data_IF_881043589895
#
_entry.id   IF_881043589895
#
_cell.length_a   1.000
_cell.length_b   1.000
_cell.length_c   1.000
_cell.angle_alpha   90.00
_cell.angle_beta   90.00
_cell.angle_gamma   90.00
#
_symmetry.space_group_name_H-M   'P 1'
#
loop_
_entity.id
_entity.type
_entity.pdbx_description
1 polymer ?
#
# COMPACT_ATOMS: atom_id res chain seq x y z
N UNK A 1 -21.79 -18.51 -2.95
CA UNK A 1 -21.91 -17.24 -3.74
C UNK A 1 -20.42 -16.75 -3.40
N UNK A 2 -19.18 -16.72 -3.73
CA UNK A 2 -18.18 -16.00 -2.39
C UNK A 2 -18.26 -14.46 -2.28
N UNK A 3 -18.68 -14.48 -0.98
CA UNK A 3 -18.66 -12.72 -0.72
C UNK A 3 -17.35 -12.18 -1.36
N UNK A 4 -17.59 -11.61 -1.72
CA UNK A 4 -16.43 -10.46 -2.66
C UNK A 4 -16.10 -9.53 -1.88
N UNK A 5 -14.75 -10.00 -0.90
CA UNK A 5 -14.64 -7.79 -0.03
C UNK A 5 -12.75 -8.24 -0.26
N UNK A 6 -12.70 -7.04 -0.52
CA UNK A 6 -11.35 -6.71 -0.32
C UNK A 6 -11.50 -5.10 0.35
N UNK A 7 -10.34 -4.70 1.29
CA UNK A 7 -9.97 -3.54 1.52
C UNK A 7 -8.56 -3.16 1.94
N UNK A 8 -8.07 -2.04 2.17
CA UNK A 8 -7.04 -2.22 2.28
C UNK A 8 -6.68 -0.56 3.69
N UNK A 9 -5.74 -0.61 4.11
CA UNK A 9 -5.23 0.17 5.03
C UNK A 9 -3.52 1.08 4.77
N UNK A 10 -3.36 2.06 4.83
CA UNK A 10 -2.02 2.54 4.96
C UNK A 10 -1.59 2.49 6.29
N UNK A 11 -0.18 1.82 6.46
CA UNK A 11 0.49 1.56 7.89
C UNK A 11 1.57 2.54 8.00
N UNK A 12 1.68 3.58 8.62
CA UNK A 12 2.58 4.95 9.59
C UNK A 12 2.96 4.48 10.78
N UNK A 13 4.51 4.48 10.89
CA UNK A 13 4.97 4.45 12.26
C UNK A 13 4.62 5.95 13.18
N UNK A 14 4.72 7.15 12.00
CA UNK A 14 3.92 8.79 12.33
C UNK A 14 2.73 8.64 12.85
N UNK A 15 1.20 7.66 12.93
CA UNK A 15 0.06 7.58 13.51
C UNK A 15 0.14 6.24 14.47
N UNK A 16 1.14 5.86 14.61
CA UNK A 16 0.56 4.61 15.60
C UNK A 16 0.77 3.21 15.20
N UNK A 17 0.63 3.18 14.02
CA UNK A 17 0.12 1.94 13.29
C UNK A 17 1.38 1.50 12.30
N UNK A 18 2.64 1.25 13.31
CA UNK A 18 3.63 0.56 12.93
C UNK A 18 3.47 -0.94 12.24
N UNK A 19 3.97 -1.19 11.21
CA UNK A 19 3.80 -2.73 10.33
C UNK A 19 4.36 -3.37 11.73
N UNK A 20 5.64 -3.34 12.27
CA UNK A 20 5.92 -4.51 13.31
C UNK A 20 4.49 -5.03 14.16
N UNK A 21 4.04 -4.06 14.62
CA UNK A 21 2.96 -3.93 15.22
C UNK A 21 1.73 -4.60 14.36
N UNK A 22 1.36 -4.47 13.25
CA UNK A 22 0.76 -5.05 11.90
C UNK A 22 0.93 -6.47 11.66
N UNK A 23 2.28 -7.14 11.75
CA UNK A 23 3.01 -7.76 11.22
C UNK A 23 2.39 -9.11 12.44
N UNK A 24 2.56 -8.65 13.66
CA UNK A 24 2.42 -9.55 14.91
C UNK A 24 1.30 -9.76 14.66
N UNK A 25 0.72 -8.93 14.77
CA UNK A 25 -1.18 -9.27 15.42
C UNK A 25 -1.58 -10.21 14.05
N UNK A 26 -1.58 -9.97 12.84
CA UNK A 26 -1.80 -10.80 11.89
C UNK A 26 -1.47 -12.22 11.45
N UNK A 27 0.14 -12.43 12.25
CA UNK A 27 0.51 -13.70 12.11
C UNK A 27 0.31 -14.44 13.66
N UNK A 28 -0.09 -13.69 14.69
CA UNK A 28 -0.20 -14.18 15.90
C UNK A 28 0.76 -14.49 16.20
N UNK A 29 2.43 -13.70 16.46
CA UNK A 29 3.22 -13.82 17.03
C UNK A 29 3.84 -12.47 17.75
N UNK A 30 4.62 -12.93 18.22
CA UNK A 30 5.34 -11.76 19.57
C UNK A 30 6.57 -11.11 18.84
N UNK A 31 6.51 -9.69 18.42
CA UNK A 31 7.36 -9.41 17.77
C UNK A 31 7.93 -8.26 18.48
N UNK A 32 8.97 -7.64 18.63
CA UNK A 32 9.69 -6.50 19.46
C UNK A 32 9.64 -5.30 18.17
N UNK A 33 8.95 -4.42 18.76
CA UNK A 33 9.04 -3.25 17.52
C UNK A 33 10.28 -2.53 18.17
N UNK A 34 11.53 -2.23 17.46
CA UNK A 34 12.79 -1.85 17.85
C UNK A 34 12.64 -0.21 17.92
N UNK A 35 12.10 -0.02 17.61
CA UNK A 35 11.81 1.92 17.46
C UNK A 35 11.39 2.18 18.94
N UNK A 36 10.60 1.85 19.67
CA UNK A 36 9.67 2.35 20.52
C UNK A 36 10.60 1.57 21.78
N UNK A 37 10.99 -0.11 21.20
CA UNK A 37 11.41 -1.27 22.59
C UNK A 37 10.06 -2.02 23.08
N UNK A 38 8.87 -2.16 22.37
CA UNK A 38 8.03 -2.24 22.96
C UNK A 38 7.40 -3.98 22.47
N UNK A 39 7.37 -4.82 23.06
CA UNK A 39 6.56 -6.00 22.88
C UNK A 39 5.54 -5.90 22.22
N UNK A 40 4.99 -6.43 21.08
CA UNK A 40 3.93 -6.63 20.15
C UNK A 40 3.41 -8.39 20.79
N UNK A 41 2.59 -8.46 21.55
CA UNK A 41 2.69 -10.21 21.91
C UNK A 41 1.28 -10.22 21.47
N UNK A 42 1.26 -11.27 20.42
CA UNK A 42 -0.11 -12.02 19.73
C UNK A 42 -0.19 -12.97 19.78
N UNK A 43 0.83 -14.11 20.66
CA UNK A 43 0.76 -15.47 20.14
C UNK A 43 -0.44 -15.89 21.21
N UNK A 44 -1.17 -15.26 21.63
CA UNK A 44 -2.60 -16.05 22.09
C UNK A 44 -3.91 -16.40 21.09
N UNK A 45 -3.49 -15.26 19.75
CA UNK A 45 -4.17 -15.32 18.85
C UNK A 45 -4.68 -16.50 18.20
N UNK A 46 -5.94 -17.32 18.49
CA UNK A 46 -6.10 -18.63 18.11
C UNK A 46 -6.43 -18.65 16.59
N UNK A 47 -6.93 -17.78 16.12
CA UNK A 47 -7.66 -18.18 14.15
C UNK A 47 -7.02 -17.99 13.18
N UNK A 48 -5.29 -17.95 13.74
CA UNK A 48 -4.07 -17.93 12.90
C UNK A 48 -4.55 -19.66 11.92
N UNK A 49 -4.70 -20.03 10.56
CA UNK A 49 -4.09 -21.22 10.47
C UNK A 49 -3.20 -21.39 9.29
N UNK A 50 -2.98 -20.31 8.73
CA UNK A 50 -1.55 -19.88 8.11
C UNK A 50 -1.05 -18.90 8.30
N UNK A 51 0.32 -18.58 7.46
CA UNK A 51 1.03 -17.37 7.47
C UNK A 51 2.39 -17.82 6.56
N UNK A 52 2.81 -16.36 6.29
CA UNK A 52 4.35 -16.91 5.76
C UNK A 52 4.72 -15.35 5.17
N UNK A 53 6.01 -15.48 4.45
CA UNK A 53 6.09 -14.21 3.67
C UNK A 53 6.72 -14.61 2.33
N UNK A 54 6.26 -13.47 1.52
CA UNK A 54 6.53 -13.62 -0.35
C UNK A 54 7.67 -12.44 -0.01
N UNK A 55 8.87 -13.14 -0.66
CA UNK A 55 9.77 -12.21 -1.22
C UNK A 55 10.39 -12.25 -2.59
N UNK A 56 10.71 -10.89 -2.77
CA UNK A 56 11.21 -10.87 -4.22
C UNK A 56 12.23 -12.01 -4.58
N UNK A 57 12.54 -12.10 -5.60
CA UNK A 57 13.28 -13.28 -5.77
C UNK A 57 15.03 -12.89 -5.67
N UNK A 58 16.02 -13.57 -4.91
CA UNK A 58 17.54 -12.49 -4.67
C UNK A 58 17.15 -12.40 -3.30
N UNK A 59 16.09 -11.81 -2.78
CA UNK A 59 16.84 -11.47 -1.20
C UNK A 59 16.38 -12.97 -0.37
N UNK A 60 17.39 -13.00 0.72
CA UNK A 60 17.88 -14.05 1.39
C UNK A 60 16.38 -14.00 2.43
N UNK A 61 16.09 -15.69 2.79
CA UNK A 61 15.38 -15.77 3.68
C UNK A 61 15.70 -14.87 5.26
N UNK A 62 14.25 -14.40 5.53
CA UNK A 62 14.72 -13.23 6.95
C UNK A 62 13.67 -13.42 7.55
N UNK A 63 13.82 -12.87 8.65
CA UNK A 63 12.63 -13.06 9.95
C UNK A 63 11.67 -11.49 9.83
N UNK A 64 10.18 -12.34 10.09
CA UNK A 64 9.38 -11.20 9.86
C UNK A 64 9.60 -10.07 11.14
N UNK A 65 10.34 -10.31 12.55
CA UNK A 65 10.78 -9.04 13.38
C UNK A 65 11.57 -8.15 12.30
N UNK A 66 12.78 -8.92 11.33
CA UNK A 66 13.84 -8.06 11.14
C UNK A 66 13.16 -7.68 9.95
N UNK A 67 12.71 -7.86 9.18
CA UNK A 67 11.76 -7.71 8.02
C UNK A 67 11.25 -6.26 8.15
N UNK A 68 10.14 -5.93 9.20
CA UNK A 68 9.15 -5.39 9.37
C UNK A 68 10.04 -4.22 10.58
N UNK A 69 10.89 -4.56 11.05
CA UNK A 69 11.97 -3.72 11.86
C UNK A 69 12.74 -2.80 10.36
N UNK A 70 13.41 -3.58 9.81
CA UNK A 70 13.97 -3.17 8.69
C UNK A 70 13.12 -2.25 7.62
N UNK A 71 12.25 -2.07 7.94
CA UNK A 71 11.47 -1.53 6.96
C UNK A 71 11.13 0.20 7.78
N UNK A 72 10.61 -0.48 9.11
CA UNK A 72 10.39 1.05 9.70
C UNK A 72 11.99 1.39 9.86
N UNK A 73 13.31 1.30 10.04
CA UNK A 73 14.53 2.01 9.91
C UNK A 73 14.31 2.83 8.62
N UNK A 74 14.23 1.78 7.45
CA UNK A 74 14.30 2.63 6.08
C UNK A 74 13.12 3.28 5.65
N UNK A 75 12.39 3.72 6.31
CA UNK A 75 10.96 4.94 6.76
C UNK A 75 11.98 5.92 7.11
N UNK A 76 11.97 5.42 8.61
CA UNK A 76 13.00 6.82 9.57
C UNK A 76 14.01 7.43 8.42
N UNK A 77 14.76 6.42 7.74
CA UNK A 77 15.99 7.04 7.39
C UNK A 77 15.51 7.68 5.81
N UNK A 78 14.87 7.15 5.17
CA UNK A 78 14.12 8.40 4.33
C UNK A 78 13.34 9.42 4.60
N UNK A 79 13.28 9.89 6.09
CA UNK A 79 12.65 10.81 6.40
C UNK A 79 11.60 11.18 7.34
N UNK A 80 10.90 10.13 6.96
CA UNK A 80 9.74 9.76 8.16
C UNK A 80 8.95 10.42 7.21
N UNK A 81 7.86 10.92 8.88
CA UNK A 81 6.62 11.67 8.76
C UNK A 81 5.71 11.28 7.81
N UNK A 82 4.52 11.67 7.04
CA UNK A 82 2.96 10.96 6.68
C UNK A 82 3.48 9.77 5.41
N UNK A 83 4.80 9.46 5.06
CA UNK A 83 4.85 8.65 4.45
C UNK A 83 4.48 6.88 4.74
N UNK A 84 4.23 6.05 4.06
CA UNK A 84 3.30 4.51 4.61
C UNK A 84 4.76 3.79 4.20
N UNK A 85 5.12 3.27 5.37
CA UNK A 85 5.63 2.25 5.83
C UNK A 85 5.53 0.81 5.01
N UNK A 86 3.95 0.34 4.98
CA UNK A 86 3.15 -0.63 4.15
C UNK A 86 1.88 -0.50 3.72
N UNK A 87 1.10 -1.20 3.08
CA UNK A 87 -0.33 -1.28 2.80
C UNK A 87 -0.49 -2.57 3.63
N UNK A 88 -1.74 -2.65 4.36
CA UNK A 88 -2.34 -3.60 4.55
C UNK A 88 -3.83 -3.68 3.57
N UNK A 89 -3.66 -4.99 2.70
CA UNK A 89 -4.88 -5.48 2.14
C UNK A 89 -5.50 -6.97 3.38
N UNK A 90 -7.23 -6.43 3.13
CA UNK A 90 -7.59 -7.57 3.43
C UNK A 90 -8.91 -7.76 2.80
N UNK A 91 -8.90 -9.24 2.68
CA UNK A 91 -10.05 -9.90 1.72
C UNK A 91 -10.40 -11.35 2.22
N UNK A 92 -11.70 -11.69 1.53
CA UNK A 92 -12.32 -12.82 1.94
C UNK A 92 -12.33 -13.83 1.12
N UNK A 93 -11.46 -15.11 1.75
CA UNK A 93 -11.11 -16.28 0.56
C UNK A 93 -12.42 -16.77 0.63
N UNK A 94 -12.22 -17.77 -1.34
CA UNK A 94 -13.47 -18.40 -1.27
C UNK A 94 -13.38 -19.70 -0.39
N UNK A 95 -14.82 -19.80 0.40
CA UNK A 95 -14.99 -20.84 0.97
C UNK A 95 -14.83 -22.34 0.51
N UNK A 96 -15.17 -22.24 -0.75
CA UNK A 96 -15.09 -23.50 -1.32
C UNK A 96 -14.12 -24.37 -1.77
N UNK A 97 -13.02 -23.35 -1.55
CA UNK A 97 -11.32 -23.77 -1.81
C UNK A 97 -10.71 -24.40 -0.53
N UNK A 98 -10.08 -25.60 -0.48
CA UNK A 98 -9.13 -26.04 0.42
C UNK A 98 -8.26 -25.11 0.91
N UNK A 99 -7.60 -25.33 1.99
CA UNK A 99 -6.37 -24.91 2.11
C UNK A 99 -5.07 -24.49 1.53
N UNK A 100 -4.91 -25.43 0.81
CA UNK A 100 -3.96 -25.28 -0.17
C UNK A 100 -4.46 -24.49 -1.30
N UNK A 101 -5.68 -24.42 -1.94
CA UNK A 101 -6.49 -23.56 -2.70
C UNK A 101 -6.55 -22.01 -2.32
N UNK A 102 -6.83 -21.70 -0.90
CA UNK A 102 -6.56 -20.61 -0.52
C UNK A 102 -5.22 -20.17 -0.09
N UNK A 103 -4.58 -20.65 0.23
CA UNK A 103 -2.67 -20.43 -0.18
C UNK A 103 -2.37 -19.99 -1.30
N UNK A 104 -3.01 -20.88 -2.53
CA UNK A 104 -2.03 -20.59 -3.46
C UNK A 104 -2.69 -18.88 -4.37
N UNK A 105 -4.43 -18.57 -3.66
CA UNK A 105 -5.14 -17.36 -3.80
C UNK A 105 -3.91 -16.48 -3.54
N UNK A 106 -3.73 -16.48 -1.85
CA UNK A 106 -2.90 -15.55 -1.45
C UNK A 106 -1.15 -15.04 -1.76
N UNK A 107 -0.80 -16.25 -2.34
CA UNK A 107 0.40 -16.77 -2.94
C UNK A 107 0.50 -15.53 -4.47
N UNK A 108 -0.42 -15.67 -5.37
CA UNK A 108 -0.99 -15.25 -6.62
C UNK A 108 -1.21 -13.74 -6.11
N UNK A 109 -2.14 -13.12 -5.18
CA UNK A 109 -2.19 -12.20 -5.05
C UNK A 109 -0.95 -11.34 -4.51
N UNK A 110 0.04 -11.97 -3.93
CA UNK A 110 1.55 -11.29 -3.43
C UNK A 110 2.39 -10.97 -4.95
N UNK A 111 1.98 -12.19 -5.75
CA UNK A 111 2.83 -12.16 -7.16
C UNK A 111 2.25 -10.73 -7.91
N UNK A 112 1.17 -9.87 -7.17
CA UNK A 112 1.16 -9.06 -8.05
C UNK A 112 2.16 -7.27 -8.21
N UNK A 113 2.91 -7.73 -6.32
CA UNK A 113 4.13 -6.83 -6.16
C UNK A 113 5.54 -7.55 -6.30
N UNK A 114 5.83 -7.83 -7.19
CA UNK A 114 7.19 -8.52 -7.43
C UNK A 114 8.42 -7.89 -7.22
N UNK A 115 8.55 -6.71 -6.58
CA UNK A 115 9.38 -5.93 -5.92
C UNK A 115 9.65 -5.94 -4.21
N UNK A 116 8.11 -6.24 -4.00
CA UNK A 116 7.70 -5.50 -2.50
C UNK A 116 7.96 -6.87 -1.81
N UNK A 117 7.97 -6.81 -0.27
CA UNK A 117 7.78 -7.95 0.54
C UNK A 117 6.44 -7.94 1.01
N UNK A 118 5.94 -9.09 0.75
CA UNK A 118 5.01 -8.91 1.16
C UNK A 118 4.86 -10.03 2.45
N UNK A 119 3.80 -9.92 3.48
CA UNK A 119 3.57 -11.00 4.88
C UNK A 119 2.41 -11.21 4.97
N UNK A 120 1.91 -12.42 4.87
CA UNK A 120 0.76 -12.46 4.93
C UNK A 120 -0.11 -13.81 5.69
N UNK A 121 -1.40 -13.13 6.35
CA UNK A 121 -1.95 -14.77 7.36
C UNK A 121 -3.12 -15.05 6.41
N UNK A 122 -3.35 -16.01 6.96
CA UNK A 122 -5.02 -16.99 6.61
C UNK A 122 -5.44 -17.05 7.98
N UNK A 123 -6.83 -16.16 8.37
CA UNK A 123 -7.76 -16.72 9.65
C UNK A 123 -9.12 -17.59 9.24
N UNK A 124 -9.23 -18.09 9.80
CA UNK A 124 -10.21 -19.01 9.59
C UNK A 124 -10.98 -19.06 10.91
N UNK A 125 -12.06 -19.20 11.42
CA UNK A 125 -12.68 -19.82 12.62
C UNK A 125 -13.07 -21.47 12.98
N UNK A 126 -12.76 -21.60 12.09
CA UNK A 126 -13.19 -23.31 11.11
C UNK A 126 -14.79 -24.20 11.69
N UNK A 127 -15.51 -22.80 11.54
CA UNK A 127 -16.83 -22.99 11.80
C UNK A 127 -17.78 -22.60 10.98
N UNK A 128 -17.08 -23.07 9.50
CA UNK A 128 -18.15 -22.63 8.45
C UNK A 128 -18.21 -20.90 7.97
N UNK A 129 -17.52 -20.17 9.29
CA UNK A 129 -17.30 -18.37 9.32
C UNK A 129 -16.63 -18.36 7.78
N UNK A 130 -16.05 -16.83 7.62
CA UNK A 130 -15.32 -16.07 6.56
C UNK A 130 -13.78 -16.27 6.62
N UNK A 131 -13.34 -17.47 5.73
CA UNK A 131 -12.35 -17.46 5.76
C UNK A 131 -11.77 -16.19 5.18
N UNK A 132 -10.50 -15.57 5.76
CA UNK A 132 -9.81 -14.16 4.69
C UNK A 132 -8.88 -13.93 5.18
N UNK A 133 -8.07 -13.32 4.30
CA UNK A 133 -6.58 -13.19 4.06
C UNK A 133 -5.85 -11.61 4.95
N UNK A 134 -5.11 -11.72 5.25
CA UNK A 134 -4.67 -10.34 5.75
C UNK A 134 -3.23 -10.56 4.98
N UNK A 135 -2.54 -9.15 3.96
CA UNK A 135 -1.53 -9.33 3.18
C UNK A 135 -0.99 -8.02 3.61
N UNK A 136 0.13 -7.84 4.33
CA UNK A 136 0.99 -6.33 4.64
C UNK A 136 1.83 -6.30 3.69
N UNK A 137 1.76 -5.68 2.57
CA UNK A 137 2.84 -5.27 1.59
C UNK A 137 3.55 -4.25 1.76
N UNK A 138 5.27 -4.08 1.65
CA UNK A 138 6.14 -3.15 1.49
C UNK A 138 5.87 -1.60 0.77
N UNK A 139 6.26 -0.67 1.37
CA UNK A 139 6.07 0.69 0.26
C UNK A 139 7.01 0.64 0.00
N UNK A 140 8.01 0.45 -0.16
CA UNK A 140 9.41 0.45 -0.63
C UNK A 140 9.78 -0.82 -1.20
N UNK A 141 10.28 -1.10 -2.58
CA UNK A 141 11.02 -1.94 -2.84
C UNK A 141 12.09 -2.58 -2.09
N UNK A 142 12.10 -4.16 -1.93
CA UNK A 142 13.40 -4.36 -1.09
C UNK A 142 14.07 -5.62 -2.03
N UNK A 143 15.70 -5.57 -1.90
CA UNK A 143 16.27 -6.32 -2.62
C UNK A 143 17.46 -7.47 -1.91
N UNK A 144 18.56 -7.68 -2.00
CA UNK A 144 19.41 -8.76 -1.24
C UNK A 144 19.83 -7.78 -0.44
N UNK A 145 20.03 -6.68 -0.74
CA UNK A 145 20.96 -5.74 0.33
C UNK A 145 19.93 -4.97 1.10
N UNK A 146 18.68 -5.39 1.41
CA UNK A 146 17.88 -4.46 1.91
C UNK A 146 16.46 -3.29 1.36
N UNK A 147 15.95 -3.12 2.23
CA UNK A 147 14.87 -1.65 1.37
C UNK A 147 15.26 -0.38 0.31
N UNK A 148 15.15 -0.69 -0.32
CA UNK A 148 15.60 0.40 -1.68
C UNK A 148 15.09 2.15 -1.61
N UNK A 149 15.61 2.91 -0.66
CA UNK A 149 15.32 4.40 -0.83
C UNK A 149 14.75 4.74 -1.73
N UNK A 150 13.44 5.46 -1.73
CA UNK A 150 13.35 6.55 -3.09
C UNK A 150 14.38 7.50 -3.01
N UNK A 151 14.63 7.64 -4.66
CA UNK A 151 15.59 8.50 -4.78
C UNK A 151 14.57 10.23 -4.40
N UNK A 152 15.95 11.14 -4.11
CA UNK A 152 14.67 12.74 -3.99
C UNK A 152 13.76 12.95 -5.12
N UNK A 153 14.10 12.47 -6.43
CA UNK A 153 13.18 12.72 -7.60
C UNK A 153 11.80 11.90 -7.11
N UNK A 154 11.59 10.55 -7.03
CA UNK A 154 10.34 10.15 -6.49
C UNK A 154 9.47 10.23 -5.36
N UNK A 155 10.72 10.83 -4.25
CA UNK A 155 10.09 11.38 -2.80
C UNK A 155 9.39 12.37 -3.31
N UNK A 156 9.66 13.63 -4.28
CA UNK A 156 9.56 15.01 -4.16
C UNK A 156 9.09 15.46 -5.35
N UNK A 157 7.71 14.80 -6.03
CA UNK A 157 6.49 15.08 -7.28
C UNK A 157 6.09 16.08 -6.02
N UNK A 158 6.77 17.61 -5.67
CA UNK A 158 6.64 18.56 -4.85
C UNK A 158 5.81 19.57 -6.24
N UNK A 159 4.96 19.92 -6.05
CA UNK A 159 4.11 20.90 -7.28
C UNK A 159 3.67 22.02 -6.72
N UNK A 160 4.19 23.33 -6.80
CA UNK A 160 4.42 24.40 -6.76
C UNK A 160 2.73 24.85 -7.55
N UNK A 161 1.98 25.68 -6.99
CA UNK A 161 0.77 26.76 -7.57
C UNK A 161 1.76 27.64 -8.18
N UNK A 162 1.68 27.64 -9.50
CA UNK A 162 2.40 29.02 -9.91
C UNK A 162 1.34 29.50 -11.22
N UNK A 163 1.49 30.57 -11.72
CA UNK A 163 0.67 31.75 -12.55
C UNK A 163 1.72 31.92 -13.82
N UNK A 164 1.26 31.99 -14.93
CA UNK A 164 2.17 32.71 -15.83
C UNK A 164 2.10 34.23 -15.76
N UNK A 165 2.35 34.89 -17.07
CA UNK A 165 2.22 36.55 -17.39
C UNK A 165 0.73 36.59 -17.57
N UNK A 166 -0.02 35.72 -18.19
CA UNK A 166 -1.48 35.98 -18.82
C UNK A 166 -1.99 35.67 -17.82
N UNK A 167 -1.71 35.04 -16.44
CA UNK A 167 -3.12 35.00 -15.43
C UNK A 167 -3.24 33.91 -14.82
N UNK A 168 -2.71 32.49 -16.34
CA UNK A 168 -3.18 31.22 -16.40
C UNK A 168 -2.31 30.50 -15.05
N UNK A 169 -2.87 29.43 -14.24
CA UNK A 169 -2.42 29.18 -13.24
C UNK A 169 -2.00 27.26 -13.81
N UNK A 170 -1.05 27.00 -13.50
CA UNK A 170 -0.92 25.80 -13.10
C UNK A 170 -0.45 25.38 -12.10
N UNK A 171 -0.54 23.70 -11.70
CA UNK A 171 0.69 23.12 -11.06
C UNK A 171 2.23 22.54 -11.73
N UNK A 172 3.16 23.13 -11.16
CA UNK A 172 5.01 22.87 -11.76
C UNK A 172 5.51 22.33 -10.79
N UNK A 173 5.85 21.51 -11.44
CA UNK A 173 6.78 20.42 -10.40
C UNK A 173 8.62 21.10 -9.62
N UNK A 174 8.55 20.57 -8.81
CA UNK A 174 10.10 21.79 -8.05
C UNK A 174 11.04 21.43 -8.88
N UNK A 175 11.35 20.22 -9.61
CA UNK A 175 12.27 20.26 -10.09
C UNK A 175 12.47 20.71 -11.63
N UNK A 176 10.81 21.07 -12.45
CA UNK A 176 10.95 21.84 -13.32
C UNK A 176 10.66 23.44 -13.06
N UNK A 177 10.93 23.82 -11.83
CA UNK A 177 10.95 24.93 -11.51
C UNK A 177 12.13 26.02 -12.10
N UNK A 178 13.34 25.62 -12.57
CA UNK A 178 14.11 26.60 -13.04
C UNK A 178 13.80 26.59 -14.37
N UNK A 179 13.18 25.69 -15.00
CA UNK A 179 12.43 26.28 -16.58
C UNK A 179 11.52 26.90 -16.46
N UNK A 180 11.00 26.53 -15.97
CA UNK A 180 9.16 27.73 -15.66
C UNK A 180 9.64 28.77 -15.07
N UNK A 181 10.47 29.02 -14.52
CA UNK A 181 11.03 30.81 -14.10
C UNK A 181 11.40 31.41 -15.31
N UNK A 182 12.37 30.25 -16.01
CA UNK A 182 12.44 31.63 -16.78
C UNK A 182 12.03 31.31 -18.03
N UNK A 183 10.83 30.51 -18.24
CA UNK A 183 9.51 30.43 -19.34
C UNK A 183 8.46 31.74 -18.55
N UNK A 184 8.74 32.64 -17.72
CA UNK A 184 8.16 33.61 -16.86
C UNK A 184 7.22 33.29 -15.99
N UNK A 185 7.03 32.15 -15.21
CA UNK A 185 6.12 31.48 -14.17
C UNK A 185 6.39 32.07 -13.28
N UNK A 186 5.46 32.22 -11.93
CA UNK A 186 5.93 32.63 -10.53
C UNK A 186 5.30 31.73 -9.81
N UNK A 187 5.53 31.79 -8.61
CA UNK A 187 5.12 30.66 -7.41
C UNK A 187 4.48 32.15 -6.55
N UNK A 188 2.91 31.03 -6.33
CA UNK A 188 1.75 31.27 -5.67
C UNK A 188 1.97 31.24 -4.10
N UNK A 189 1.80 32.24 -3.51
CA UNK A 189 2.19 32.19 -1.75
C UNK A 189 0.11 32.41 -1.41
N UNK A 190 0.30 31.91 -0.05
CA UNK A 190 -0.99 32.32 1.08
C UNK A 190 -0.60 33.46 1.68
N UNK A 191 -1.64 34.61 1.30
CA UNK A 191 -1.92 35.49 2.44
C UNK A 191 -2.70 35.73 3.19
N UNK A 192 -2.19 36.68 4.28
CA UNK A 192 -3.04 36.52 5.66
C UNK A 192 -4.28 37.07 5.41
N UNK A 193 -4.35 37.51 4.93
CA UNK A 193 -5.98 38.50 4.33
C UNK A 193 -6.91 37.00 3.60
N UNK A 194 -6.19 35.71 3.46
CA UNK A 194 -6.60 34.82 2.81
C UNK A 194 -6.72 34.42 1.44
N UNK A 195 -5.63 35.69 0.82
CA UNK A 195 -5.90 35.76 -0.91
C UNK A 195 -4.57 35.07 -1.38
N UNK A 196 -4.75 34.37 -2.63
CA UNK A 196 -3.31 33.73 -2.80
C UNK A 196 -2.55 34.73 -4.29
N UNK A 197 -1.58 34.75 -4.12
CA UNK A 197 -1.01 36.24 -4.85
C UNK A 197 0.40 35.62 -5.52
N UNK A 198 1.07 36.08 -6.70
CA UNK A 198 2.33 35.52 -6.40
C UNK A 198 3.28 36.88 -5.98
N UNK A 199 4.42 37.38 -6.48
CA UNK A 199 4.91 38.15 -5.50
C UNK A 199 5.08 39.30 -5.77
N UNK A 200 4.80 39.22 -7.07
CA UNK A 200 4.64 40.59 -7.74
C UNK A 200 3.27 41.07 -7.72
N UNK A 201 2.16 40.43 -7.72
CA UNK A 201 1.17 40.72 -7.86
C UNK A 201 0.86 41.79 -6.47
N UNK A 202 1.47 40.70 -5.42
CA UNK A 202 1.62 41.34 -3.44
C UNK A 202 2.23 42.26 -3.29
N UNK A 203 3.35 42.26 -4.45
CA UNK A 203 4.33 43.55 -4.16
C UNK A 203 3.07 44.79 -4.88
N UNK A 204 2.83 45.09 -6.14
CA UNK A 204 1.59 45.49 -7.20
C UNK A 204 0.91 46.44 -5.89
N UNK A 205 -0.03 45.52 -4.60
CA UNK A 205 -0.75 45.67 -3.73
C UNK A 205 0.07 46.32 -2.47
N UNK A 206 1.06 46.40 -2.13
CA UNK A 206 1.68 47.02 -0.84
C UNK A 206 2.10 46.11 -0.22
N UNK A 207 1.68 44.62 -0.34
CA UNK A 207 2.32 43.42 0.07
C UNK A 207 3.50 42.99 0.15
N UNK A 208 3.93 42.41 1.39
CA UNK A 208 5.53 41.86 1.21
C UNK A 208 5.74 40.78 1.98
N UNK A 209 6.77 40.15 2.39
CA UNK A 209 6.67 38.68 2.45
C UNK A 209 6.81 38.74 3.86
N UNK A 210 6.03 39.17 4.90
CA UNK A 210 6.34 39.54 6.22
C UNK A 210 4.11 39.49 6.36
N UNK A 211 3.97 39.25 5.01
CA UNK A 211 2.30 39.16 5.01
C UNK A 211 1.58 37.79 4.40
N UNK A 212 2.63 37.10 3.77
CA UNK A 212 2.81 35.57 3.99
C UNK A 212 2.10 34.99 4.96
N UNK A 213 1.02 33.90 4.79
CA UNK A 213 1.09 32.64 5.94
C UNK A 213 2.13 32.06 6.31
N UNK A 214 2.97 31.77 5.11
CA UNK A 214 4.29 30.68 5.23
C UNK A 214 5.39 31.39 4.47
N UNK A 215 6.31 30.92 4.34
CA UNK A 215 7.74 31.29 3.57
C UNK A 215 7.77 30.26 2.36
N UNK A 216 6.80 29.08 2.71
CA UNK A 216 6.49 28.19 1.41
C UNK A 216 5.77 28.73 0.44
N UNK A 217 5.52 29.06 -0.86
CA UNK A 217 4.66 28.80 -2.05
C UNK A 217 3.70 27.95 -1.73
N UNK A 218 2.63 28.19 -2.09
CA UNK A 218 1.47 27.30 -1.85
C UNK A 218 2.01 25.95 -2.88
N UNK A 219 2.07 24.84 -2.24
CA UNK A 219 2.33 23.23 -2.36
C UNK A 219 1.31 22.29 -2.67
N UNK A 220 0.88 22.23 -3.81
CA UNK A 220 -0.05 21.01 -4.27
C UNK A 220 0.75 19.88 -4.04
N UNK A 221 0.57 19.20 -2.61
CA UNK A 221 0.96 18.03 -1.96
C UNK A 221 0.45 17.29 -4.20
N UNK A 222 0.89 16.26 -4.42
CA UNK A 222 0.84 14.99 -4.73
C UNK A 222 -1.08 14.61 -4.90
N UNK A 223 -1.50 15.10 -6.03
CA UNK A 223 -2.85 15.06 -5.89
C UNK A 223 -3.69 15.38 -4.76
N UNK A 224 -3.81 16.50 -4.32
CA UNK A 224 -4.78 16.51 -3.02
C UNK A 224 -6.30 16.69 -3.44
N UNK A 225 -6.90 16.59 -2.46
CA UNK A 225 -8.28 16.47 -2.49
C UNK A 225 -9.16 15.76 -3.15
N UNK A 226 -9.79 15.91 -3.76
CA UNK A 226 -11.59 14.61 -4.88
C UNK A 226 -9.62 14.34 -5.96
N UNK A 227 -8.98 14.64 -6.62
CA UNK A 227 -8.28 14.17 -7.47
C UNK A 227 -7.04 12.91 -6.59
N UNK A 228 -6.67 13.12 -5.73
CA UNK A 228 -5.97 12.20 -4.82
C UNK A 228 -7.03 10.70 -4.88
N UNK A 229 -8.39 11.27 -3.94
CA UNK A 229 -9.52 10.27 -4.03
C UNK A 229 -9.49 9.36 -4.91
N UNK A 230 -9.91 10.04 -6.43
CA UNK A 230 -10.00 9.35 -7.21
C UNK A 230 -8.86 8.66 -8.07
N UNK A 231 -7.37 8.68 -8.00
CA UNK A 231 -6.34 8.45 -8.13
C UNK A 231 -6.58 7.22 -7.28
N UNK A 232 -6.65 6.99 -5.77
CA UNK A 232 -6.37 5.85 -5.26
C UNK A 232 -7.95 5.02 -5.11
N UNK A 233 -9.06 5.93 -5.56
CA UNK A 233 -9.85 4.65 -5.65
C UNK A 233 -10.28 3.91 -6.94
N UNK A 234 -9.27 4.29 -8.31
CA UNK A 234 -9.16 3.86 -9.30
C UNK A 234 -8.08 2.24 -9.53
N UNK A 235 -6.41 2.86 -8.11
CA UNK A 235 -5.64 1.90 -7.82
C UNK A 235 -6.39 0.60 -6.65
N UNK A 236 -7.14 0.89 -5.94
CA UNK A 236 -8.20 0.01 -5.16
C UNK A 236 -9.37 -0.44 -6.28
N UNK A 237 -9.99 0.33 -7.06
CA UNK A 237 -10.65 -0.92 -8.07
C UNK A 237 -9.56 -1.63 -9.10
N UNK A 238 -8.69 -1.59 -9.31
CA UNK A 238 -8.35 -2.24 -10.04
C UNK A 238 -7.60 -3.43 -9.62
N UNK A 239 -6.94 -3.35 -8.28
CA UNK A 239 -6.78 -3.82 -7.11
C UNK A 239 -7.99 -5.10 -6.54
N UNK A 240 -9.24 -4.68 -6.51
CA UNK A 240 -10.22 -5.52 -6.55
C UNK A 240 -10.49 -6.58 -7.88
N UNK A 241 -10.45 -5.68 -8.99
CA UNK A 241 -10.17 -6.30 -10.25
C UNK A 241 -9.62 -7.80 -10.29
N UNK A 242 -8.28 -7.14 -10.15
CA UNK A 242 -7.14 -8.86 -10.04
C UNK A 242 -7.60 -9.56 -9.47
N UNK A 243 -7.99 -9.46 -7.64
CA UNK A 243 -8.32 -10.10 -6.58
C UNK A 243 -9.08 -10.65 -7.31
N UNK A 244 -10.16 -10.37 -8.25
CA UNK A 244 -11.05 -10.98 -8.21
C UNK A 244 -11.05 -12.14 -9.68
N UNK A 245 -10.21 -11.69 -10.43
CA UNK A 245 -9.76 -13.07 -11.63
C UNK A 245 -8.97 -14.18 -10.86
N UNK A 246 -7.98 -13.37 -10.16
CA UNK A 246 -7.29 -14.68 -8.96
C UNK A 246 -8.47 -15.55 -8.41
N UNK A 247 -9.35 -15.19 -7.76
CA UNK A 247 -10.09 -15.91 -6.96
C UNK A 247 -11.29 -16.42 -8.02
N UNK A 248 -11.24 -16.36 -8.69
CA UNK A 248 -12.34 -16.78 -10.02
C UNK A 248 -11.82 -18.08 -10.71
N UNK A 249 -10.36 -17.83 -11.20
CA UNK A 249 -9.58 -18.27 -11.63
C UNK A 249 -9.22 -20.06 -10.99
N UNK A 250 -9.04 -19.50 -9.41
CA UNK A 250 -8.90 -20.48 -8.52
C UNK A 250 -9.96 -21.64 -7.95
N UNK A 251 -11.18 -21.08 -8.32
CA UNK A 251 -12.68 -21.23 -7.99
C UNK A 251 -13.09 -22.35 -9.45
N UNK A 252 -12.34 -21.97 -10.82
CA UNK A 252 -12.95 -22.55 -11.81
C UNK A 252 -12.30 -23.74 -11.88
N UNK A 253 -10.84 -23.37 -11.27
CA UNK A 253 -9.40 -25.32 -11.45
C UNK A 253 -10.12 -26.14 -10.69
N UNK A 254 -10.74 -25.88 -9.09
CA UNK A 254 -11.25 -25.86 -8.62
C UNK A 254 -12.46 -26.98 -8.72
N UNK A 255 -13.09 -26.17 -9.30
CA UNK A 255 -14.69 -26.71 -10.12
C UNK A 255 -14.40 -27.95 -10.82
N UNK A 256 -13.31 -27.94 -12.01
CA UNK A 256 -12.57 -28.71 -12.82
C UNK A 256 -12.20 -30.19 -12.48
N UNK A 257 -11.52 -29.57 -11.31
CA UNK A 257 -10.97 -30.83 -10.51
C UNK A 257 -12.02 -31.61 -9.93
N UNK A 258 -13.21 -31.04 -9.26
CA UNK A 258 -14.09 -32.11 -8.68
C UNK A 258 -14.53 -32.64 -9.64
N UNK A 259 -15.20 -32.37 -11.02
CA UNK A 259 -16.31 -32.53 -11.30
C UNK A 259 -15.01 -33.61 -12.18
N UNK A 260 -13.80 -34.07 -12.10
CA UNK A 260 -13.17 -34.81 -12.83
C UNK A 260 -12.86 -36.15 -11.89
N UNK A 261 -12.67 -35.67 -10.81
CA UNK A 261 -12.93 -37.03 -9.57
C UNK A 261 -14.44 -37.63 -9.50
N UNK A 262 -15.73 -36.84 -9.82
CA UNK A 262 -16.56 -37.30 -9.72
C UNK A 262 -17.08 -38.22 -11.11
N UNK A 263 -16.10 -37.91 -11.86
CA UNK A 263 -16.42 -38.89 -13.42
C UNK A 263 -15.61 -40.36 -12.88
N UNK A 264 -14.29 -40.20 -12.67
CA UNK A 264 -13.51 -41.13 -12.21
C UNK A 264 -13.85 -42.00 -11.22
N UNK A 265 -15.01 -41.94 -10.04
CA UNK A 265 -15.64 -42.70 -9.29
C UNK A 265 -16.62 -43.67 -10.02
N UNK A 266 -17.39 -42.34 -11.10
CA UNK A 266 -18.51 -42.77 -11.76
C UNK A 266 -18.15 -43.75 -12.65
N UNK A 267 -17.18 -43.95 -12.85
CA UNK A 267 -16.62 -44.96 -14.27
C UNK A 267 -16.27 -46.17 -13.03
N UNK A 268 -15.39 -46.03 -11.87
CA UNK A 268 -15.12 -47.17 -11.23
C UNK A 268 -16.36 -48.00 -10.59
N UNK A 269 -17.41 -47.50 -10.16
CA UNK A 269 -18.72 -48.41 -9.69
C UNK A 269 -19.04 -49.11 -10.87
N UNK A 270 -19.13 -48.13 -11.82
CA UNK A 270 -19.79 -48.63 -13.17
C UNK A 270 -19.33 -49.74 -13.56
N UNK A 271 -17.89 -50.11 -13.62
CA UNK A 271 -17.05 -51.56 -14.00
C UNK A 271 -16.89 -52.44 -12.75
N UNK A 272 -17.67 -52.53 -11.99
CA UNK A 272 -17.95 -53.57 -10.63
C UNK A 272 -19.07 -54.09 -10.39
N UNK A 273 -19.99 -54.01 -11.85
CA UNK A 273 -21.38 -54.56 -11.72
C UNK A 273 -21.19 -55.09 -12.99
#
# INVERSE_FOLDING_TARGET
MAIFHLNYRGCSPATGAGAVRKAAYQSGQALVEERSGQLCDYARKERVVEEGLSLPGGVPPIGRGELWNGAERAWAEGGGGNELVALRYEFALPIELDAAGRRACVRDFCGMFPAKACDWAIHDDGRGGNPHAHVLVSALDISAQGFIQRTKAEKGQCWYLCQDAHGRQAPIRATDWKAAKADGWEKIYNFKDGRRLTMKQAKAEGLGTKDRTSKRPVQMHRISGQAARDVGSAELTAVRAAWAEIANRHLAAHAAATRSEERRVGKECRSRW
#
